data_IF_229317347722
#
_entry.id   IF_229317347722
#
_cell.length_a   1.000
_cell.length_b   1.000
_cell.length_c   1.000
_cell.angle_alpha   90.00
_cell.angle_beta   90.00
_cell.angle_gamma   90.00
#
_symmetry.space_group_name_H-M   'P 1'
#
loop_
_entity.id
_entity.type
_entity.pdbx_description
1 polymer ?
#
# COMPACT_ATOMS: atom_id res chain seq x y z
N UNK A 1 -7.06 -14.09 3.85
CA UNK A 1 -6.68 -12.41 4.55
C UNK A 1 -7.90 -11.74 4.23
N UNK A 2 -8.03 -10.73 5.16
CA UNK A 2 -9.21 -9.81 5.16
C UNK A 2 -8.86 -8.64 4.28
N UNK A 3 -9.40 -7.71 3.44
CA UNK A 3 -8.69 -6.56 2.90
C UNK A 3 -8.06 -5.66 4.19
N UNK A 4 -8.77 -5.18 4.84
CA UNK A 4 -8.17 -4.46 6.15
C UNK A 4 -6.77 -5.59 6.96
N UNK A 5 -7.28 -6.52 6.69
CA UNK A 5 -5.43 -7.12 6.99
C UNK A 5 -4.64 -6.80 6.26
N UNK A 6 -4.67 -7.22 5.04
CA UNK A 6 -4.07 -6.85 3.96
C UNK A 6 -3.30 -5.52 3.75
N UNK A 7 -4.70 -4.26 3.75
CA UNK A 7 -4.15 -3.05 3.94
C UNK A 7 -3.03 -2.41 5.36
N UNK A 8 -3.07 -3.04 6.32
CA UNK A 8 -2.36 -2.52 7.53
C UNK A 8 -0.88 -3.69 7.09
N UNK A 9 -0.81 -4.75 6.33
CA UNK A 9 0.24 -5.24 5.92
C UNK A 9 0.95 -4.11 5.00
N UNK A 10 0.36 -3.70 3.66
CA UNK A 10 1.05 -2.89 2.90
C UNK A 10 1.18 -1.43 3.63
N UNK A 11 0.53 -0.68 4.62
CA UNK A 11 0.35 0.55 5.03
C UNK A 11 2.03 0.24 5.81
N UNK A 12 2.31 -1.03 6.60
CA UNK A 12 3.90 -1.61 6.99
C UNK A 12 4.53 -1.09 6.07
N UNK A 13 4.93 -1.93 4.64
CA UNK A 13 5.72 -2.31 4.13
C UNK A 13 5.97 -1.13 3.40
N UNK A 14 5.06 0.43 3.58
CA UNK A 14 5.09 1.65 2.87
C UNK A 14 6.40 2.39 3.70
N UNK A 15 5.78 2.12 4.99
CA UNK A 15 6.29 2.60 5.87
C UNK A 15 7.75 2.03 5.96
N UNK A 16 7.83 0.67 6.31
CA UNK A 16 9.57 0.08 6.54
C UNK A 16 10.05 0.58 4.59
N UNK A 17 9.58 1.01 3.78
CA UNK A 17 10.05 1.65 2.40
C UNK A 17 10.39 2.76 2.65
N UNK A 18 10.24 3.36 3.65
CA UNK A 18 10.71 5.30 3.96
C UNK A 18 9.31 6.32 3.25
N UNK A 19 7.93 5.77 2.99
CA UNK A 19 7.45 6.63 3.33
C UNK A 19 6.78 6.92 4.93
N UNK A 20 6.31 8.14 5.08
CA UNK A 20 5.82 8.69 6.17
C UNK A 20 4.96 8.31 7.13
N UNK A 21 4.91 8.16 8.24
CA UNK A 21 4.48 6.86 9.25
C UNK A 21 2.58 7.69 9.49
N UNK A 22 2.30 9.21 9.19
CA UNK A 22 1.26 9.83 8.94
C UNK A 22 0.63 9.83 7.12
N UNK A 23 1.40 9.96 6.78
CA UNK A 23 1.53 9.76 4.72
C UNK A 23 1.24 8.51 4.11
N UNK A 24 1.13 6.55 4.84
CA UNK A 24 1.35 5.90 4.90
C UNK A 24 -0.06 5.44 4.73
N UNK A 25 -0.95 5.72 5.91
CA UNK A 25 -2.10 5.25 5.59
C UNK A 25 -3.12 6.35 4.66
N UNK A 26 -3.01 7.57 4.74
CA UNK A 26 -3.58 8.01 3.67
C UNK A 26 -3.46 7.79 2.08
N UNK A 27 -2.09 7.01 2.06
CA UNK A 27 -1.75 7.02 0.48
C UNK A 27 -2.78 5.42 0.43
N UNK A 28 -3.06 4.46 0.94
CA UNK A 28 -4.06 3.67 1.40
C UNK A 28 -5.58 4.21 0.90
N UNK A 29 -5.93 5.03 1.59
CA UNK A 29 -7.21 5.41 2.00
C UNK A 29 -7.71 5.97 0.17
N UNK A 30 -6.59 7.16 0.19
CA UNK A 30 -6.79 8.06 -0.88
C UNK A 30 -7.05 7.14 -2.48
N UNK A 31 -6.13 5.80 -2.21
CA UNK A 31 -6.13 5.22 -3.29
C UNK A 31 -6.74 3.76 -3.65
N UNK A 32 -7.44 3.65 -2.80
CA UNK A 32 -8.60 2.42 -2.04
C UNK A 32 -9.07 1.77 -3.34
N UNK A 33 -9.19 2.73 -4.64
CA UNK A 33 -9.24 1.60 -5.83
C UNK A 33 -8.45 0.70 -6.33
N UNK A 34 -7.67 1.40 -6.36
CA UNK A 34 -5.79 0.85 -7.30
C UNK A 34 -5.67 -0.51 -5.87
N UNK A 35 -5.63 -0.10 -4.62
CA UNK A 35 -5.04 -0.97 -3.59
C UNK A 35 -6.32 -1.74 -3.52
N UNK A 36 -7.77 -1.90 -3.83
CA UNK A 36 -8.47 -3.33 -4.39
C UNK A 36 -8.43 -3.48 -5.02
N UNK A 37 -7.82 -3.09 -6.46
CA UNK A 37 -7.72 -3.53 -7.38
C UNK A 37 -6.55 -5.14 -7.52
N UNK A 38 -5.32 -4.41 -6.49
CA UNK A 38 -4.76 -4.94 -6.61
C UNK A 38 -4.47 -6.40 -5.34
N UNK A 39 -5.56 -6.14 -4.59
CA UNK A 39 -5.98 -7.19 -3.27
C UNK A 39 -6.96 -8.50 -4.25
N UNK A 40 -7.96 -7.93 -5.10
CA UNK A 40 -8.67 -8.83 -5.79
C UNK A 40 -7.94 -9.80 -6.84
N UNK A 41 -6.69 -8.98 -7.11
CA UNK A 41 -5.50 -9.46 -8.08
C UNK A 41 -4.88 -10.77 -7.53
N UNK A 42 -5.13 -10.82 -6.23
CA UNK A 42 -3.80 -11.50 -5.08
C UNK A 42 -2.98 -11.01 -5.28
N UNK A 43 -2.65 -9.63 -4.90
CA UNK A 43 -0.85 -9.51 -5.05
C UNK A 43 -0.85 -9.38 -3.38
N UNK A 44 0.68 -9.47 -3.47
CA UNK A 44 1.46 -9.39 -1.57
C UNK A 44 1.65 -7.85 -1.62
N UNK A 45 1.15 -7.86 -0.44
CA UNK A 45 1.24 -6.55 0.08
C UNK A 45 3.18 -5.78 -0.22
N UNK A 46 3.98 -6.52 0.35
CA UNK A 46 4.72 -5.81 -0.26
C UNK A 46 5.15 -5.44 -1.47
N UNK A 47 5.03 -6.46 -2.78
CA UNK A 47 4.92 -5.74 -3.84
C UNK A 47 4.32 -4.76 -4.43
N UNK A 48 3.00 -4.62 -3.45
CA UNK A 48 2.29 -4.00 -3.87
C UNK A 48 2.65 -2.40 -3.44
N UNK A 49 3.41 -2.64 -2.36
CA UNK A 49 4.22 -1.44 -1.33
C UNK A 49 4.81 -0.80 -2.38
N UNK A 50 6.25 -1.62 -3.23
CA UNK A 50 7.16 -1.61 -3.75
C UNK A 50 6.87 -0.79 -4.98
N UNK A 51 5.64 -1.30 -5.64
CA UNK A 51 5.20 -0.70 -6.96
C UNK A 51 4.56 0.57 -6.80
N UNK A 52 3.87 0.91 -5.59
CA UNK A 52 3.31 2.30 -5.26
C UNK A 52 4.67 3.20 -5.26
N UNK A 53 5.55 2.81 -4.52
CA UNK A 53 7.02 3.62 -4.14
C UNK A 53 7.77 3.94 -5.16
N UNK A 54 7.64 2.82 -6.48
CA UNK A 54 8.59 3.23 -7.72
C UNK A 54 7.76 3.92 -8.66
N UNK A 55 6.27 4.04 -8.59
CA UNK A 55 5.87 4.62 -9.68
C UNK A 55 5.13 5.49 -9.63
N UNK A 56 4.81 5.57 -7.78
CA UNK A 56 3.55 7.18 -7.57
C UNK A 56 4.60 7.63 -6.65
N UNK A 57 5.54 7.48 -5.63
CA UNK A 57 5.91 8.24 -4.64
C UNK A 57 7.42 8.93 -5.84
N UNK A 58 7.23 10.41 -5.40
CA UNK A 58 8.47 11.11 -5.82
C UNK A 58 8.61 11.87 -4.67
N UNK A 59 10.14 12.03 -4.17
CA UNK A 59 10.01 12.07 -2.54
C UNK A 59 10.22 14.00 -2.56
#
# INVERSE_FOLDING_TARGET
>A
MSYESWTKEVVRELIDQGADMIEAPHIVDENDDWFREQFDNGAYAGITATEWMTHHYIP
#
